data_IF_476741520826
#
_entry.id   IF_476741520826
#
_cell.length_a   1.000
_cell.length_b   1.000
_cell.length_c   1.000
_cell.angle_alpha   90.00
_cell.angle_beta   90.00
_cell.angle_gamma   90.00
#
_symmetry.space_group_name_H-M   'P 1'
#
loop_
_entity.id
_entity.type
_entity.pdbx_description
1 polymer ?
#
# COMPACT_ATOMS: atom_id res chain seq x y z
N UNK A 1 56.66 42.79 22.19
CA UNK A 1 55.21 42.28 22.87
C UNK A 1 54.52 43.77 23.12
N UNK A 2 52.78 43.18 22.84
CA UNK A 2 52.10 44.15 22.98
C UNK A 2 51.89 45.21 22.26
N UNK A 3 51.39 45.56 20.78
CA UNK A 3 50.46 46.62 20.52
C UNK A 3 49.03 46.64 20.18
N UNK A 4 48.27 47.18 20.90
CA UNK A 4 46.79 47.29 21.15
C UNK A 4 45.65 47.14 20.09
N UNK A 5 44.38 46.20 20.63
CA UNK A 5 43.21 45.71 19.95
C UNK A 5 42.82 47.63 19.49
N UNK A 6 42.57 48.51 18.29
CA UNK A 6 42.18 49.33 18.22
C UNK A 6 40.60 48.89 17.41
N UNK A 7 39.61 49.25 18.50
CA UNK A 7 38.28 49.09 18.17
C UNK A 7 38.11 50.92 17.47
N UNK A 8 38.17 50.64 16.55
CA UNK A 8 37.98 51.98 15.70
C UNK A 8 37.99 52.40 14.01
N UNK A 9 37.41 51.51 13.31
CA UNK A 9 36.21 52.18 12.03
C UNK A 9 34.99 51.28 12.20
N UNK A 10 34.01 52.59 12.91
CA UNK A 10 32.40 52.05 12.66
C UNK A 10 32.46 52.09 11.34
N UNK A 11 33.01 51.95 9.98
CA UNK A 11 32.06 52.21 9.08
C UNK A 11 30.55 52.05 9.04
N UNK A 12 29.60 53.05 8.76
CA UNK A 12 28.45 53.18 8.46
C UNK A 12 27.76 51.97 7.99
N UNK A 13 27.16 50.76 8.72
CA UNK A 13 26.06 50.28 8.12
C UNK A 13 25.42 50.97 7.77
N UNK A 14 25.74 51.65 6.00
CA UNK A 14 24.83 51.88 5.23
C UNK A 14 23.34 50.29 5.00
N UNK A 15 22.57 51.03 5.77
CA UNK A 15 20.90 50.26 5.85
C UNK A 15 20.33 50.74 4.62
N UNK A 16 21.31 50.50 3.38
CA UNK A 16 20.71 50.98 1.92
C UNK A 16 20.60 49.00 2.12
N UNK A 17 19.02 49.57 2.02
CA UNK A 17 18.03 48.31 1.40
C UNK A 17 18.57 47.70 0.31
N UNK A 18 19.52 46.72 0.19
CA UNK A 18 19.76 45.82 -0.86
C UNK A 18 18.74 44.93 -0.87
N UNK A 19 17.59 45.51 -1.54
CA UNK A 19 16.38 44.54 -1.92
C UNK A 19 17.25 43.36 -3.04
N UNK A 20 18.08 42.80 -2.62
CA UNK A 20 18.75 41.48 -3.72
C UNK A 20 17.17 41.21 -3.83
N UNK A 21 16.50 41.87 -4.95
CA UNK A 21 15.70 41.00 -5.78
C UNK A 21 16.37 40.15 -6.62
N UNK A 22 16.48 39.02 -5.27
CA UNK A 22 17.22 37.60 -5.80
C UNK A 22 16.02 37.09 -6.91
N UNK A 23 15.84 37.51 -8.08
CA UNK A 23 15.08 36.84 -9.43
C UNK A 23 16.05 35.52 -9.39
N UNK A 24 15.76 34.38 -8.82
CA UNK A 24 16.65 33.30 -8.80
C UNK A 24 15.63 32.54 -10.40
N UNK A 25 16.86 32.67 -11.41
CA UNK A 25 16.57 32.25 -12.93
C UNK A 25 16.75 30.60 -12.41
N UNK A 26 16.13 29.71 -11.41
CA UNK A 26 16.25 28.05 -11.35
C UNK A 26 14.64 28.38 -10.71
N UNK A 27 14.81 29.74 -9.79
CA UNK A 27 13.17 29.36 -10.14
C UNK A 27 12.35 29.30 -11.03
N UNK A 28 12.41 28.27 -12.47
CA UNK A 28 11.53 28.36 -13.36
C UNK A 28 10.51 27.94 -12.26
N UNK A 29 9.53 28.93 -12.89
CA UNK A 29 7.93 28.55 -12.12
C UNK A 29 7.49 27.40 -12.62
N UNK A 30 7.73 26.46 -11.64
CA UNK A 30 7.50 25.06 -11.84
C UNK A 30 6.01 24.95 -12.00
N UNK A 31 4.93 24.90 -13.19
CA UNK A 31 4.10 24.25 -13.41
C UNK A 31 3.37 23.20 -12.74
N UNK A 32 4.56 22.35 -12.81
CA UNK A 32 4.69 21.06 -12.28
C UNK A 32 4.23 20.52 -11.13
N UNK A 33 3.43 21.27 -9.72
CA UNK A 33 3.08 20.63 -8.98
C UNK A 33 1.51 20.43 -9.16
N UNK A 34 1.09 20.38 -10.35
CA UNK A 34 -0.53 20.36 -10.17
C UNK A 34 -0.82 19.33 -11.55
N UNK A 35 -0.53 17.92 -10.96
CA UNK A 35 -0.97 16.79 -11.22
C UNK A 35 -0.91 15.78 -10.84
N UNK A 36 -0.68 15.52 -9.02
CA UNK A 36 -0.33 14.05 -8.65
C UNK A 36 -1.73 13.45 -8.47
N UNK A 37 -1.79 12.77 -9.87
CA UNK A 37 -2.88 11.75 -9.94
C UNK A 37 -3.13 10.48 -9.28
N UNK A 38 -2.48 10.73 -7.83
CA UNK A 38 -3.51 9.90 -6.86
C UNK A 38 -4.45 9.18 -7.10
N UNK A 39 -4.73 8.11 -7.10
CA UNK A 39 -5.97 7.06 -7.96
C UNK A 39 -7.01 7.90 -7.31
N UNK A 40 -7.96 7.77 -7.58
CA UNK A 40 -9.28 8.41 -6.91
C UNK A 40 -9.50 7.35 -5.90
N UNK A 41 -9.77 8.59 -4.44
CA UNK A 41 -10.46 7.79 -3.32
C UNK A 41 -11.34 7.03 -3.20
N UNK A 42 -12.37 7.53 -4.63
CA UNK A 42 -13.22 6.80 -4.65
C UNK A 42 -13.45 5.12 -5.00
N UNK A 43 -12.15 4.97 -5.58
CA UNK A 43 -12.38 3.39 -6.04
C UNK A 43 -11.98 2.53 -4.70
N UNK A 44 -11.20 3.17 -3.74
CA UNK A 44 -11.17 2.41 -2.59
C UNK A 44 -12.59 2.38 -1.71
N UNK A 45 -13.61 3.42 -1.90
CA UNK A 45 -14.45 2.99 -0.91
C UNK A 45 -15.41 2.48 -1.69
N UNK A 46 -15.00 2.58 -2.86
CA UNK A 46 -16.66 0.98 -3.39
C UNK A 46 -15.86 -0.27 -3.55
N UNK A 47 -14.49 -0.48 -3.17
CA UNK A 47 -13.83 -2.07 -2.95
C UNK A 47 -14.00 -2.23 -1.02
N UNK A 48 -14.11 -1.48 -0.70
CA UNK A 48 -14.46 -1.01 0.72
C UNK A 48 -15.70 -2.10 1.03
N UNK A 49 -16.54 -1.20 0.39
CA UNK A 49 -18.37 -1.43 0.73
C UNK A 49 -18.00 -3.36 -0.31
N UNK A 50 -17.60 -3.49 -0.76
CA UNK A 50 -17.17 -4.67 -1.40
C UNK A 50 -16.82 -6.03 -0.65
N UNK A 51 -15.88 -5.97 0.26
CA UNK A 51 -15.21 -6.29 1.29
C UNK A 51 -16.09 -6.53 2.11
N UNK A 52 -17.15 -5.24 2.82
CA UNK A 52 -17.91 -5.55 3.91
C UNK A 52 -19.38 -6.15 3.37
N UNK A 53 -19.42 -6.25 2.46
CA UNK A 53 -20.77 -7.60 1.53
C UNK A 53 -19.85 -8.78 1.95
N UNK A 54 -18.16 -9.10 1.29
CA UNK A 54 -17.98 -10.28 1.37
C UNK A 54 -17.81 -11.06 3.13
N UNK A 55 -17.65 -9.75 3.86
CA UNK A 55 -18.15 -10.28 4.96
C UNK A 55 -18.79 -10.73 5.94
N UNK A 56 -20.24 -9.86 5.30
CA UNK A 56 -21.11 -9.55 5.68
C UNK A 56 -21.89 -11.12 5.36
N UNK A 57 -21.14 -11.55 4.25
CA UNK A 57 -21.86 -12.88 3.31
C UNK A 57 -21.27 -14.06 3.86
N UNK A 58 -20.06 -14.35 4.60
CA UNK A 58 -18.99 -15.11 5.37
C UNK A 58 -20.09 -15.37 6.90
N UNK A 59 -20.49 -14.37 7.41
CA UNK A 59 -21.51 -14.31 8.68
C UNK A 59 -22.66 -14.79 8.60
N UNK A 60 -22.93 -14.39 7.61
CA UNK A 60 -24.50 -15.27 6.90
C UNK A 60 -24.72 -16.77 6.85
N UNK A 61 -23.30 -16.86 6.08
CA UNK A 61 -23.08 -18.16 5.63
C UNK A 61 -22.60 -19.26 7.22
N UNK A 62 -22.24 -18.40 7.86
CA UNK A 62 -21.90 -19.37 9.48
C UNK A 62 -23.22 -19.55 10.08
N UNK A 63 -24.19 -18.45 9.62
CA UNK A 63 -25.45 -18.81 10.49
C UNK A 63 -26.32 -19.96 10.15
N UNK A 64 -26.29 -19.90 8.75
CA UNK A 64 -27.06 -21.09 8.14
C UNK A 64 -26.79 -22.41 8.62
N UNK A 65 -27.34 -23.39 9.00
CA UNK A 65 -27.28 -24.56 9.51
C UNK A 65 -26.98 -25.49 8.11
N UNK A 66 -25.72 -25.57 7.60
CA UNK A 66 -26.08 -25.82 5.89
C UNK A 66 -24.67 -27.33 6.12
N UNK A 67 -24.69 -27.62 7.47
CA UNK A 67 -24.24 -28.75 8.09
C UNK A 67 -22.35 -28.98 7.10
N UNK A 68 -22.97 -29.98 6.32
CA UNK A 68 -20.90 -29.92 6.18
C UNK A 68 -20.44 -29.43 5.08
N UNK A 69 -21.51 -28.50 4.43
CA UNK A 69 -21.24 -27.37 3.18
C UNK A 69 -21.05 -25.93 3.69
N UNK A 70 -20.86 -26.25 5.06
CA UNK A 70 -20.65 -24.84 5.51
C UNK A 70 -19.05 -24.42 5.39
N UNK A 71 -17.80 -25.43 5.83
CA UNK A 71 -16.47 -24.81 5.58
C UNK A 71 -16.33 -24.75 3.95
N UNK A 72 -16.65 -25.78 2.99
CA UNK A 72 -16.50 -25.52 1.65
C UNK A 72 -17.33 -23.55 0.80
N UNK A 73 -18.24 -23.35 1.42
CA UNK A 73 -19.18 -21.95 1.49
C UNK A 73 -18.24 -21.20 1.88
N UNK A 74 -17.89 -21.32 2.77
CA UNK A 74 -17.18 -20.18 3.64
C UNK A 74 -15.80 -19.71 3.46
N UNK A 75 -14.89 -21.43 2.74
CA UNK A 75 -13.78 -20.75 2.17
C UNK A 75 -13.80 -20.53 0.78
N UNK A 76 -14.86 -20.36 0.00
CA UNK A 76 -15.31 -20.21 -1.04
C UNK A 76 -15.23 -18.78 -0.98
N UNK A 77 -16.36 -18.29 -0.53
CA UNK A 77 -16.58 -16.66 0.17
C UNK A 77 -14.97 -16.23 0.64
N UNK A 78 -14.58 -16.75 1.11
CA UNK A 78 -13.02 -16.20 1.66
C UNK A 78 -12.08 -15.77 0.38
N UNK A 79 -12.12 -17.05 0.31
CA UNK A 79 -11.17 -16.84 -1.52
C UNK A 79 -11.81 -15.47 -2.28
N UNK A 80 -13.09 -15.82 -2.46
CA UNK A 80 -13.02 -14.63 -3.44
C UNK A 80 -12.52 -13.02 -2.54
N UNK A 81 -13.65 -13.09 -1.29
CA UNK A 81 -12.59 -11.59 -1.04
C UNK A 81 -11.49 -11.13 -0.88
N UNK A 82 -10.18 -12.66 -0.80
CA UNK A 82 -8.61 -12.52 -0.82
C UNK A 82 -8.51 -11.74 -2.03
N UNK A 83 -9.34 -12.47 -3.02
CA UNK A 83 -8.89 -12.12 -4.40
C UNK A 83 -8.77 -10.33 -4.67
N UNK A 84 -10.42 -9.77 -4.63
CA UNK A 84 -10.29 -8.61 -4.36
C UNK A 84 -9.35 -7.32 -3.70
N UNK A 85 -9.07 -8.10 -1.98
CA UNK A 85 -7.76 -7.77 -1.18
C UNK A 85 -6.78 -7.66 -2.48
N UNK A 86 -6.39 -8.74 -2.88
CA UNK A 86 -4.86 -7.96 -3.67
C UNK A 86 -5.22 -7.48 -4.95
N UNK A 87 -6.40 -7.60 -5.78
CA UNK A 87 -6.15 -6.66 -6.92
C UNK A 87 -6.57 -5.41 -6.52
N UNK A 88 -7.06 -4.97 -6.12
CA UNK A 88 -7.20 -3.59 -5.65
C UNK A 88 -6.35 -3.04 -4.32
N UNK A 89 -6.58 -3.76 -2.88
CA UNK A 89 -5.70 -3.02 -1.52
C UNK A 89 -3.97 -2.77 -2.09
N UNK A 90 -3.86 -4.17 -2.63
CA UNK A 90 -2.09 -4.22 -2.78
C UNK A 90 -1.53 -3.01 -4.34
N UNK A 91 -2.88 -3.18 -4.67
CA UNK A 91 -2.36 -2.33 -5.57
C UNK A 91 -1.92 -2.82 -7.13
N UNK A 92 -1.94 -3.94 -7.47
CA UNK A 92 -1.60 -4.79 -7.94
C UNK A 92 -1.54 -4.62 -9.34
N UNK A 93 -2.93 -4.43 -9.73
CA UNK A 93 -3.98 -4.28 -11.14
C UNK A 93 -3.29 -2.84 -11.78
N UNK A 94 -2.69 -1.91 -10.93
CA UNK A 94 -2.08 -0.62 -11.02
C UNK A 94 -0.76 -0.60 -11.44
N UNK A 95 0.17 -1.62 -10.80
CA UNK A 95 1.65 -1.89 -10.31
C UNK A 95 1.89 -2.04 -11.67
N UNK A 96 3.42 -1.36 -11.33
CA UNK A 96 4.63 -2.23 -12.44
C UNK A 96 4.34 -3.61 -12.94
N UNK A 97 4.74 -4.51 -14.17
CA UNK A 97 4.88 -5.83 -14.83
C UNK A 97 6.03 -6.30 -13.31
N UNK A 98 7.01 -5.47 -12.59
CA UNK A 98 7.55 -6.19 -11.78
C UNK A 98 6.95 -6.73 -10.88
N UNK A 99 6.14 -5.61 -10.07
CA UNK A 99 5.47 -5.90 -8.91
C UNK A 99 4.51 -6.98 -9.07
N UNK A 100 3.85 -6.99 -10.14
CA UNK A 100 2.87 -7.95 -10.79
C UNK A 100 3.64 -9.55 -10.70
N UNK A 101 4.51 -9.45 -11.02
CA UNK A 101 5.27 -11.16 -11.22
C UNK A 101 5.58 -11.32 -9.68
N UNK A 102 6.65 -10.56 -9.00
CA UNK A 102 6.78 -10.93 -7.47
C UNK A 102 5.47 -11.94 -6.96
N UNK A 103 4.19 -10.66 -7.13
CA UNK A 103 3.35 -10.69 -6.41
C UNK A 103 2.85 -12.27 -6.31
N UNK A 104 2.81 -12.07 -7.80
CA UNK A 104 2.16 -13.57 -8.45
C UNK A 104 3.04 -14.82 -8.02
N UNK A 105 4.17 -15.01 -7.66
CA UNK A 105 5.33 -15.73 -7.57
C UNK A 105 5.14 -15.90 -5.97
N UNK A 106 4.93 -14.90 -5.09
CA UNK A 106 4.72 -15.41 -3.88
C UNK A 106 3.80 -15.65 -3.56
N UNK A 107 2.23 -15.61 -3.98
CA UNK A 107 1.12 -16.50 -3.88
C UNK A 107 1.48 -17.50 -4.81
N UNK A 108 1.98 -17.94 -5.73
CA UNK A 108 2.45 -19.46 -6.23
C UNK A 108 2.83 -20.46 -5.09
N UNK A 109 4.45 -19.46 -5.07
CA UNK A 109 4.77 -20.46 -3.65
C UNK A 109 4.18 -20.75 -2.30
N UNK A 110 3.16 -19.34 -1.93
CA UNK A 110 2.58 -19.86 -1.15
C UNK A 110 1.05 -20.93 -0.99
N UNK A 111 0.19 -21.12 -2.34
CA UNK A 111 -0.40 -21.58 -2.96
C UNK A 111 0.31 -23.10 -2.47
N UNK A 112 1.27 -23.68 -3.08
CA UNK A 112 2.08 -24.41 -3.23
C UNK A 112 2.64 -25.04 -1.86
N UNK A 113 2.57 -24.09 -0.74
CA UNK A 113 2.96 -25.01 0.75
C UNK A 113 1.82 -24.64 1.48
N UNK A 114 0.54 -24.21 1.03
CA UNK A 114 -0.68 -24.87 2.11
C UNK A 114 -1.44 -25.94 1.49
N UNK A 115 -0.99 -26.53 -0.09
CA UNK A 115 -1.54 -27.25 -0.43
C UNK A 115 -0.52 -28.56 -0.16
N UNK A 116 0.94 -28.90 -0.05
CA UNK A 116 1.64 -29.31 0.45
C UNK A 116 1.81 -29.51 2.08
N UNK A 117 1.21 -28.72 3.09
CA UNK A 117 0.95 -29.11 4.29
C UNK A 117 -0.49 -29.45 4.23
N UNK A 118 -1.88 -29.52 3.19
CA UNK A 118 -3.01 -30.05 3.71
C UNK A 118 -3.00 -31.88 3.07
N UNK A 119 -2.31 -31.93 2.09
CA UNK A 119 -1.38 -33.31 1.40
C UNK A 119 -0.79 -34.14 2.72
N UNK A 120 0.28 -33.54 3.37
CA UNK A 120 0.91 -34.10 4.72
C UNK A 120 -0.50 -34.47 5.78
N UNK A 121 -1.10 -33.32 5.72
CA UNK A 121 -2.10 -33.80 6.68
C UNK A 121 -2.77 -35.14 6.22
N UNK A 122 -2.79 -34.85 4.87
CA UNK A 122 -4.52 -36.25 4.80
C UNK A 122 -3.56 -37.45 4.67
N UNK A 123 -2.14 -37.32 4.17
CA UNK A 123 -1.45 -38.63 3.99
C UNK A 123 -1.20 -39.11 5.46
N UNK A 124 -1.13 -38.08 6.28
CA UNK A 124 -0.92 -38.57 7.72
C UNK A 124 -2.18 -39.66 8.50
N UNK A 125 -3.20 -38.85 7.93
CA UNK A 125 -4.46 -39.00 8.55
C UNK A 125 -5.18 -40.73 7.64
N UNK A 126 -4.44 -40.80 6.74
CA UNK A 126 -4.65 -42.29 5.52
C UNK A 126 -3.88 -42.95 6.36
N UNK A 127 -5.22 -43.99 6.71
CA UNK A 127 -4.95 -45.17 7.87
C UNK A 127 -5.00 -45.10 8.89
N UNK A 128 -5.55 -44.23 9.73
CA UNK A 128 -6.21 -44.21 10.48
C UNK A 128 -8.02 -43.56 11.49
N UNK A 129 -8.31 -44.08 9.80
CA UNK A 129 -9.78 -44.35 9.99
C UNK A 129 -10.60 -45.82 9.70
#
# INVERSE_FOLDING_TARGET
MSEPVTSHNLAPVDSEHHNLDYHDPMNVTNPEHVAHHIVSPAVYGMIFGVLMIGTLATVGASMLPLGIFNAPIAIAIACTKAVFVVLFFMHVKYSSRLVKLTVSAGFFTFFVLVMMSMLDYFTRAWGQW
#
